data_IF_632413262291
#
_entry.id   IF_632413262291
#
_cell.length_a   1.000
_cell.length_b   1.000
_cell.length_c   1.000
_cell.angle_alpha   90.00
_cell.angle_beta   90.00
_cell.angle_gamma   90.00
#
_symmetry.space_group_name_H-M   'P 1'
#
loop_
_entity.id
_entity.type
_entity.pdbx_description
1 polymer ?
#
# COMPACT_ATOMS: atom_id res chain seq x y z
N UNK A 1 23.26 4.21 16.61
CA UNK A 1 23.11 3.58 15.79
C UNK A 1 24.18 4.69 14.54
N UNK A 2 24.73 3.99 14.05
CA UNK A 2 26.11 4.66 13.15
C UNK A 2 25.19 5.25 12.07
N UNK A 3 25.78 6.70 11.64
CA UNK A 3 24.86 7.58 10.79
C UNK A 3 24.39 7.18 8.93
N UNK A 4 25.57 6.02 9.04
CA UNK A 4 25.22 5.41 7.54
C UNK A 4 24.35 4.52 7.21
N UNK A 5 23.91 3.70 8.76
CA UNK A 5 22.81 2.86 9.05
C UNK A 5 21.80 4.00 9.18
N UNK A 6 21.74 5.12 9.38
CA UNK A 6 20.60 5.67 9.47
C UNK A 6 20.14 6.58 8.12
N UNK A 7 20.86 6.56 7.42
CA UNK A 7 20.96 7.22 6.19
C UNK A 7 20.62 6.07 5.18
N UNK A 8 21.06 4.34 5.43
CA UNK A 8 20.49 3.86 4.36
C UNK A 8 18.74 3.31 5.15
N UNK A 9 18.59 3.52 6.24
CA UNK A 9 16.54 3.38 6.90
C UNK A 9 15.82 4.34 6.06
N UNK A 10 16.40 5.91 6.16
CA UNK A 10 15.79 6.74 5.11
C UNK A 10 15.96 6.64 3.76
N UNK A 11 16.96 5.92 3.44
CA UNK A 11 17.03 5.69 1.97
C UNK A 11 15.70 4.52 1.46
N UNK A 12 15.59 3.76 2.66
CA UNK A 12 14.25 2.58 2.43
C UNK A 12 13.43 2.78 2.52
N UNK A 13 13.08 3.78 2.94
CA UNK A 13 11.73 4.67 3.91
C UNK A 13 11.15 5.91 2.54
N UNK A 14 11.78 6.03 1.60
CA UNK A 14 11.14 6.67 0.55
C UNK A 14 11.10 6.03 -0.38
N UNK A 15 11.72 4.93 -0.34
CA UNK A 15 11.25 3.53 -1.42
C UNK A 15 9.98 3.32 -1.13
N UNK A 16 9.81 2.84 0.35
CA UNK A 16 8.58 2.17 0.76
C UNK A 16 7.38 4.01 0.30
N UNK A 17 7.81 5.35 0.38
CA UNK A 17 6.65 6.35 0.07
C UNK A 17 6.34 6.50 -1.27
N UNK A 18 7.19 5.78 -2.24
CA UNK A 18 7.10 5.51 -3.56
C UNK A 18 6.48 4.44 -4.02
N UNK A 19 6.75 3.21 -3.47
CA UNK A 19 5.98 2.54 -3.76
C UNK A 19 4.20 2.43 -3.00
N UNK A 20 3.75 3.24 -2.32
CA UNK A 20 2.96 3.68 -1.33
C UNK A 20 1.54 4.71 -2.53
N UNK A 21 2.72 5.54 -3.17
CA UNK A 21 1.93 6.45 -4.24
C UNK A 21 1.51 5.69 -5.27
N UNK A 22 2.64 5.01 -5.61
CA UNK A 22 2.25 3.90 -6.93
C UNK A 22 0.74 3.48 -6.59
N UNK A 23 0.75 2.42 -5.92
CA UNK A 23 -0.26 2.01 -5.32
C UNK A 23 -1.01 2.63 -4.73
N UNK A 24 -1.55 3.94 -4.47
CA UNK A 24 -2.51 4.56 -4.57
C UNK A 24 -3.33 4.83 -6.27
N UNK A 25 -2.18 5.51 -6.63
CA UNK A 25 -2.28 5.83 -8.30
C UNK A 25 -3.04 4.53 -8.72
N UNK A 26 -2.22 3.41 -9.15
CA UNK A 26 -2.82 2.57 -9.36
C UNK A 26 -4.29 1.73 -9.02
N UNK A 27 -4.41 2.27 -7.98
CA UNK A 27 -5.74 2.20 -7.15
C UNK A 27 -7.27 3.13 -7.75
N UNK A 28 -6.59 4.23 -7.71
CA UNK A 28 -7.31 5.35 -8.59
C UNK A 28 -7.79 4.55 -10.06
N UNK A 29 -6.78 4.43 -10.41
CA UNK A 29 -7.10 4.21 -11.92
C UNK A 29 -7.59 2.78 -12.02
N UNK A 30 -7.93 1.99 -10.90
CA UNK A 30 -8.77 0.64 -11.30
C UNK A 30 -10.21 0.88 -10.82
N UNK A 31 -10.47 1.99 -9.70
CA UNK A 31 -11.48 2.24 -9.95
C UNK A 31 -12.36 3.27 -10.54
N UNK A 32 -11.22 3.80 -11.03
CA UNK A 32 -12.08 4.43 -12.40
C UNK A 32 -12.61 4.03 -13.83
N UNK A 33 -11.90 2.74 -13.90
CA UNK A 33 -11.71 1.43 -15.07
C UNK A 33 -13.22 0.90 -14.43
N UNK A 34 -13.29 0.79 -13.30
CA UNK A 34 -14.95 0.08 -12.70
C UNK A 34 -15.97 0.98 -13.01
N UNK A 35 -15.84 2.23 -12.98
CA UNK A 35 -16.67 3.32 -12.68
C UNK A 35 -17.16 3.20 -14.76
N UNK A 36 -16.33 3.08 -15.61
CA UNK A 36 -16.76 3.54 -16.59
C UNK A 36 -17.31 2.50 -17.30
N UNK A 37 -17.27 1.21 -16.84
CA UNK A 37 -17.79 -0.10 -17.27
C UNK A 37 -19.18 -0.26 -16.98
N UNK A 38 -19.59 0.11 -15.73
CA UNK A 38 -20.65 0.39 -15.36
C UNK A 38 -21.38 1.30 -15.57
N UNK A 39 -21.00 2.80 -16.55
CA UNK A 39 -21.92 3.30 -17.06
C UNK A 39 -22.31 3.14 -18.22
N UNK A 40 -21.54 1.79 -18.90
CA UNK A 40 -21.96 1.46 -20.69
C UNK A 40 -22.79 0.07 -19.98
N UNK A 41 -22.78 -1.05 -18.75
CA UNK A 41 -23.96 -1.75 -18.95
C UNK A 41 -24.42 -1.81 -17.45
N UNK A 42 -25.39 -2.48 -16.69
CA UNK A 42 -25.79 -2.34 -15.55
C UNK A 42 -26.85 -3.50 -15.28
N UNK A 43 -26.08 -4.60 -15.94
CA UNK A 43 -26.62 -6.06 -15.84
C UNK A 43 -26.59 -6.22 -14.29
N UNK A 44 -27.74 -7.43 -13.50
CA UNK A 44 -27.74 -7.38 -12.13
C UNK A 44 -26.35 -7.86 -11.60
N UNK A 45 -26.19 -9.03 -12.14
CA UNK A 45 -24.46 -10.09 -12.23
C UNK A 45 -23.46 -9.26 -12.07
N UNK A 46 -23.71 -8.29 -13.27
CA UNK A 46 -22.40 -7.17 -12.92
C UNK A 46 -21.89 -6.27 -12.08
N UNK A 47 -23.85 -5.87 -11.56
CA UNK A 47 -24.00 -4.64 -10.50
C UNK A 47 -22.72 -5.44 -9.23
N UNK A 48 -22.89 -7.21 -8.48
CA UNK A 48 -22.67 -7.77 -7.51
C UNK A 48 -21.59 -7.73 -7.55
N UNK A 49 -20.57 -7.92 -9.06
CA UNK A 49 -19.25 -7.97 -8.63
C UNK A 49 -18.54 -6.86 -8.53
N UNK A 50 -19.07 -5.61 -9.52
CA UNK A 50 -18.45 -4.71 -9.26
C UNK A 50 -18.73 -3.94 -7.38
N UNK A 51 -19.68 -4.05 -7.06
CA UNK A 51 -20.07 -3.88 -5.46
C UNK A 51 -18.61 -4.49 -4.77
N UNK A 52 -18.24 -6.19 -4.88
CA UNK A 52 -17.36 -6.82 -4.41
C UNK A 52 -16.08 -5.69 -4.59
N UNK A 53 -15.44 -5.71 -5.79
CA UNK A 53 -14.07 -4.97 -6.15
C UNK A 53 -14.21 -3.34 -5.45
N UNK A 54 -15.32 -2.64 -6.07
CA UNK A 54 -14.95 -1.58 -5.27
C UNK A 54 -14.93 -1.25 -3.63
N UNK A 55 -15.50 -2.75 -2.98
CA UNK A 55 -15.47 -3.10 -1.72
C UNK A 55 -13.69 -3.07 -1.23
N UNK A 56 -12.95 -4.44 -2.44
CA UNK A 56 -11.81 -4.65 -2.45
C UNK A 56 -10.81 -3.32 -2.42
N UNK A 57 -10.99 -2.71 -3.68
CA UNK A 57 -10.60 -1.35 -3.86
C UNK A 57 -10.39 -0.20 -2.57
N UNK A 58 -11.56 -0.21 -1.29
CA UNK A 58 -11.60 0.74 -0.27
C UNK A 58 -10.83 0.15 0.89
N UNK A 59 -10.95 -1.27 1.05
CA UNK A 59 -10.25 -1.91 1.85
C UNK A 59 -8.45 -1.46 1.37
N UNK A 60 -8.04 -1.70 -0.01
CA UNK A 60 -6.96 -1.13 -0.41
C UNK A 60 -6.27 0.00 0.36
N UNK A 61 -7.34 1.00 -0.49
CA UNK A 61 -6.87 2.59 0.17
C UNK A 61 -6.83 2.92 2.05
N UNK A 62 -7.76 2.18 2.10
CA UNK A 62 -7.55 1.93 4.37
C UNK A 62 -6.07 1.20 4.50
N UNK A 63 -5.91 0.22 3.84
CA UNK A 63 -4.55 -0.23 4.21
C UNK A 63 -2.93 0.45 3.72
N UNK A 64 -3.06 1.48 2.19
CA UNK A 64 -2.09 2.00 2.04
C UNK A 64 -2.38 3.17 2.78
N UNK A 65 -3.32 3.94 3.66
CA UNK A 65 -3.03 5.10 4.62
C UNK A 65 -2.44 4.71 6.00
N UNK A 66 -3.10 3.42 6.29
CA UNK A 66 -2.46 3.29 7.64
C UNK A 66 -0.74 2.98 7.44
N UNK A 67 -0.15 2.48 6.04
CA UNK A 67 1.23 2.04 5.79
C UNK A 67 1.39 3.52 5.44
N UNK A 68 0.79 4.58 5.09
CA UNK A 68 1.59 5.94 4.98
C UNK A 68 2.07 6.46 6.49
N UNK A 69 1.16 6.30 7.32
CA UNK A 69 0.94 6.54 8.78
C UNK A 69 2.43 5.96 9.19
N UNK A 70 2.38 4.55 9.59
CA UNK A 70 3.58 3.85 9.98
C UNK A 70 5.20 4.20 9.48
N UNK A 71 5.37 4.78 7.82
CA UNK A 71 6.36 5.06 7.27
C UNK A 71 6.88 6.74 8.04
N UNK A 72 5.38 7.57 8.31
CA UNK A 72 5.27 8.42 8.99
C UNK A 72 6.20 8.98 9.95
N UNK A 73 5.27 8.07 10.69
CA UNK A 73 5.99 7.27 12.21
C UNK A 73 7.24 7.44 12.50
N UNK A 74 8.03 6.14 11.33
CA UNK A 74 9.17 5.43 11.17
C UNK A 74 10.37 6.40 10.85
N UNK A 75 10.00 7.55 9.77
CA UNK A 75 10.66 8.37 9.43
C UNK A 75 11.11 9.53 10.92
N UNK A 76 10.19 9.51 11.59
CA UNK A 76 9.99 10.38 12.85
C UNK A 76 10.76 10.34 13.93
N UNK A 77 10.68 8.71 13.88
CA UNK A 77 11.95 8.04 14.79
C UNK A 77 13.09 7.84 14.47
N UNK A 78 13.23 8.07 12.85
CA UNK A 78 14.83 8.29 12.48
C UNK A 78 15.63 9.42 13.02
N UNK A 79 14.64 10.87 12.44
CA UNK A 79 15.35 12.32 13.25
C UNK A 79 14.94 12.76 14.53
N UNK A 80 14.83 10.93 15.42
CA UNK A 80 14.79 11.65 16.89
C UNK A 80 16.40 11.38 17.08
N UNK A 81 16.64 12.53 18.17
CA UNK A 81 17.78 12.70 18.59
C UNK A 81 18.09 11.85 20.04
N UNK A 82 17.27 10.69 20.17
CA UNK A 82 17.25 9.75 21.38
C UNK A 82 18.94 9.34 21.69
N UNK A 83 19.05 9.68 22.95
CA UNK A 83 20.43 8.57 22.84
C UNK A 83 20.11 7.24 22.66
N UNK A 84 21.27 7.15 21.50
CA UNK A 84 20.67 5.55 20.94
C UNK A 84 21.50 4.68 21.63
N UNK A 85 20.71 4.22 22.80
CA UNK A 85 21.31 2.81 22.84
C UNK A 85 20.78 1.72 22.38
N UNK A 86 21.30 0.61 22.66
CA UNK A 86 21.25 -0.83 22.20
C UNK A 86 19.64 -1.31 22.32
N UNK A 87 18.74 -0.42 22.74
CA UNK A 87 17.17 -1.08 22.79
C UNK A 87 16.55 0.05 21.71
N UNK A 88 16.83 0.86 21.85
CA UNK A 88 17.10 2.08 20.73
C UNK A 88 16.68 1.27 19.45
N UNK A 89 18.10 1.26 19.19
CA UNK A 89 18.51 0.04 17.64
C UNK A 89 17.72 -0.69 17.19
N UNK A 90 17.35 -1.89 18.28
CA UNK A 90 16.87 -3.22 18.42
C UNK A 90 15.23 -2.39 17.79
N UNK A 91 14.68 -1.42 18.26
CA UNK A 91 13.38 -1.25 18.27
C UNK A 91 12.77 -0.16 16.93
N UNK A 92 13.84 0.01 16.25
CA UNK A 92 14.00 0.51 14.89
C UNK A 92 14.04 -0.48 14.05
N UNK A 93 15.23 -1.43 14.22
CA UNK A 93 15.26 -2.46 13.15
C UNK A 93 13.90 -3.41 13.46
N UNK A 94 13.18 -3.48 14.35
CA UNK A 94 11.81 -4.72 14.61
C UNK A 94 10.82 -3.74 14.21
N UNK A 95 10.38 -2.54 14.02
CA UNK A 95 10.12 -1.48 13.42
C UNK A 95 10.02 -1.33 11.67
N UNK A 96 11.51 -1.36 11.32
CA UNK A 96 11.86 -1.28 10.03
C UNK A 96 11.44 -2.80 9.31
N UNK A 97 11.76 -3.66 9.93
CA UNK A 97 10.79 -4.99 9.63
C UNK A 97 9.31 -5.08 9.16
N UNK A 98 8.84 -4.72 10.57
CA UNK A 98 7.41 -4.96 10.15
C UNK A 98 6.40 -4.13 8.98
N UNK A 99 7.19 -2.90 9.09
CA UNK A 99 6.61 -1.82 7.86
C UNK A 99 7.21 -2.79 6.83
N UNK A 100 8.79 -3.39 5.80
CA UNK A 100 8.87 -4.29 5.41
C UNK A 100 7.68 -5.47 4.58
N UNK A 101 7.79 -6.08 5.81
CA UNK A 101 6.31 -7.34 5.97
C UNK A 101 5.12 -6.53 5.25
N UNK A 102 4.76 -5.59 6.05
CA UNK A 102 2.98 -5.26 5.78
C UNK A 102 3.19 -4.39 4.41
N UNK A 103 4.28 -3.91 3.69
CA UNK A 103 3.98 -3.45 2.08
C UNK A 103 4.14 -4.82 1.70
N UNK A 104 4.81 -5.58 1.46
CA UNK A 104 5.19 -6.99 0.85
C UNK A 104 3.73 -7.68 0.82
N UNK A 105 3.20 -7.81 1.92
CA UNK A 105 1.61 -7.93 2.04
C UNK A 105 0.59 -7.06 0.94
N UNK A 106 1.08 -5.81 1.31
CA UNK A 106 -0.45 -4.78 0.37
C UNK A 106 0.20 -5.09 -0.58
N UNK A 107 2.07 -5.37 -1.43
CA UNK A 107 1.35 -5.14 -2.54
C UNK A 107 0.91 -6.66 -3.45
N UNK A 108 1.01 -7.96 -2.82
CA UNK A 108 1.01 -9.51 -2.95
C UNK A 108 -0.74 -9.04 -3.54
N UNK A 109 -1.35 -8.94 -1.83
CA UNK A 109 -3.13 -8.35 -2.19
C UNK A 109 -3.18 -7.77 -2.95
N UNK A 110 -2.83 -6.34 -3.29
CA UNK A 110 -2.96 -5.39 -4.80
C UNK A 110 -2.51 -6.35 -6.18
N UNK A 111 -1.95 -6.76 -6.33
CA UNK A 111 -0.90 -7.63 -7.27
C UNK A 111 -2.05 -8.44 -7.72
N UNK A 112 -3.16 -9.51 -7.01
CA UNK A 112 -3.85 -9.97 -7.26
C UNK A 112 -5.39 -9.82 -7.59
N UNK A 113 -5.48 -8.14 -6.34
CA UNK A 113 -6.44 -7.54 -7.07
C UNK A 113 -7.09 -7.15 -8.74
N UNK A 114 -5.58 -6.76 -8.53
CA UNK A 114 -5.51 -5.86 -10.31
C UNK A 114 -5.45 -7.24 -11.22
N UNK A 115 -5.48 -8.80 -10.76
CA UNK A 115 -5.95 -9.38 -11.85
C UNK A 115 -7.16 -10.11 -11.74
N UNK A 116 -7.08 -10.51 -11.02
CA UNK A 116 -8.78 -10.58 -10.31
C UNK A 116 -9.38 -9.46 -11.63
N UNK A 117 -9.47 -8.26 -10.99
CA UNK A 117 -10.19 -7.30 -11.98
C UNK A 117 -10.12 -7.19 -13.41
N UNK A 118 -8.61 -7.40 -13.57
CA UNK A 118 -8.61 -7.65 -15.22
C UNK A 118 -9.09 -8.85 -15.96
N UNK A 119 -8.87 -9.75 -15.45
CA UNK A 119 -9.69 -11.18 -15.52
C UNK A 119 -11.69 -11.00 -15.59
N UNK A 120 -11.92 -9.86 -14.74
CA UNK A 120 -13.43 -9.89 -14.67
C UNK A 120 -13.33 -8.64 -16.09
N UNK A 121 -12.73 -7.70 -16.05
CA UNK A 121 -12.74 -6.81 -17.25
C UNK A 121 -13.19 -7.50 -18.44
N UNK A 122 -11.66 -8.64 -19.01
CA UNK A 122 -12.01 -8.93 -20.15
C UNK A 122 -13.30 -10.22 -20.10
N UNK A 123 -13.88 -10.34 -19.55
CA UNK A 123 -15.05 -10.81 -19.25
C UNK A 123 -16.01 -10.44 -19.96
N UNK A 124 -16.09 -8.88 -19.25
CA UNK A 124 -17.49 -8.00 -18.92
C UNK A 124 -17.19 -7.07 -20.39
N UNK A 125 -16.46 -6.94 -21.32
CA UNK A 125 -16.19 -5.87 -22.49
C UNK A 125 -16.42 -6.99 -24.07
#
# INVERSE_FOLDING_TARGET
MPALKIRQLQYESNGWKRTLVFLTDENIHLKNRLSEILQENSGKDLLINAENFQTSFLRQDALIGLLKNDVSQFDKLLVSELVADELFEASVELFCQNIRIKINTVKKQFDQLKLEFNEYLLENI
#
